data_IF_097837901299
#
_entry.id   IF_097837901299
#
_cell.length_a   1.000
_cell.length_b   1.000
_cell.length_c   1.000
_cell.angle_alpha   90.00
_cell.angle_beta   90.00
_cell.angle_gamma   90.00
#
_symmetry.space_group_name_H-M   'P 1'
#
loop_
_entity.id
_entity.type
_entity.pdbx_description
1 polymer ?
#
# COMPACT_ATOMS: atom_id res chain seq x y z
N UNK A 1 20.12 -8.19 -6.33
CA UNK A 1 18.41 -8.39 -6.04
C UNK A 1 17.87 -7.56 -6.91
N UNK A 2 17.06 -7.78 -7.12
CA UNK A 2 15.73 -7.08 -8.00
C UNK A 2 15.02 -5.82 -6.80
N UNK A 3 14.59 -4.48 -7.14
CA UNK A 3 14.16 -3.97 -5.82
C UNK A 3 13.07 -4.06 -5.41
N UNK A 4 12.02 -4.62 -5.74
CA UNK A 4 11.08 -5.12 -5.24
C UNK A 4 11.11 -6.80 -4.06
N UNK A 5 12.09 -7.37 -4.59
CA UNK A 5 12.68 -8.18 -3.37
C UNK A 5 13.38 -7.57 -2.32
N UNK A 6 14.54 -6.87 -2.92
CA UNK A 6 15.11 -5.88 -1.52
C UNK A 6 13.35 -5.14 -0.90
N UNK A 7 12.46 -4.69 -1.25
CA UNK A 7 11.63 -4.09 -0.53
C UNK A 7 10.87 -4.57 0.56
N UNK A 8 10.79 -5.91 -0.49
CA UNK A 8 9.86 -7.18 1.01
C UNK A 8 10.98 -7.26 1.81
N UNK A 9 11.83 -7.75 1.72
CA UNK A 9 13.06 -7.72 2.71
C UNK A 9 13.16 -7.08 3.94
N UNK A 10 13.82 -5.71 3.05
CA UNK A 10 14.87 -4.60 4.04
C UNK A 10 13.98 -3.35 4.14
N UNK A 11 13.08 -2.83 3.15
CA UNK A 11 12.32 -1.45 2.18
C UNK A 11 11.04 -1.90 3.07
N UNK A 12 10.02 -0.27 2.20
CA UNK A 12 8.97 0.24 2.22
C UNK A 12 8.24 -1.03 3.03
N UNK A 13 8.09 -2.03 1.81
CA UNK A 13 7.21 -2.78 1.76
C UNK A 13 7.82 -4.58 2.40
N UNK A 14 8.50 -4.16 3.91
CA UNK A 14 8.78 -5.32 4.58
C UNK A 14 7.65 -6.05 4.99
N UNK A 15 8.26 -7.53 4.96
CA UNK A 15 7.00 -8.87 5.16
C UNK A 15 6.51 -8.53 6.72
N UNK A 16 7.40 -7.86 7.69
CA UNK A 16 6.90 -7.78 9.14
C UNK A 16 6.59 -6.42 9.60
N UNK A 17 6.99 -5.56 8.94
CA UNK A 17 6.58 -4.20 9.57
C UNK A 17 5.72 -3.61 9.15
N UNK A 18 5.50 -3.65 7.35
CA UNK A 18 4.60 -2.94 6.53
C UNK A 18 3.47 -3.99 7.34
N UNK A 19 2.88 -4.85 6.86
CA UNK A 19 1.93 -5.48 8.11
C UNK A 19 1.16 -5.20 8.58
N UNK A 20 2.47 -4.71 10.10
CA UNK A 20 1.77 -4.67 11.43
C UNK A 20 1.73 -3.30 11.19
N UNK A 21 1.92 -2.08 10.51
CA UNK A 21 1.60 -0.40 10.35
C UNK A 21 0.16 -0.49 8.93
N UNK A 22 -0.08 -1.49 8.51
CA UNK A 22 -1.14 -1.73 7.29
C UNK A 22 -2.81 -2.31 8.58
N UNK A 23 -1.93 -3.40 9.28
CA UNK A 23 -2.85 -3.53 10.70
C UNK A 23 -3.70 -2.37 11.40
N UNK A 24 -2.34 -2.24 11.80
CA UNK A 24 -2.75 -0.78 13.02
C UNK A 24 -3.68 0.63 12.54
N UNK A 25 -3.74 0.68 10.98
CA UNK A 25 -4.59 1.44 9.45
C UNK A 25 -6.09 1.25 9.65
N UNK A 26 -5.65 -0.40 9.31
CA UNK A 26 -6.71 -1.03 9.56
C UNK A 26 -7.82 -0.88 10.59
N UNK A 27 -7.31 -1.25 11.58
CA UNK A 27 -7.95 -0.88 13.00
C UNK A 27 -8.38 0.14 13.59
N UNK A 28 -7.65 1.75 12.67
CA UNK A 28 -8.25 2.81 13.04
C UNK A 28 -9.42 3.42 12.15
N UNK A 29 -10.05 2.62 10.95
CA UNK A 29 -10.43 3.22 10.01
C UNK A 29 -11.57 1.94 10.17
N UNK A 30 -11.28 0.83 10.57
CA UNK A 30 -12.74 -0.32 10.17
C UNK A 30 -12.88 -1.00 11.48
N UNK A 31 -12.32 -0.57 12.34
CA UNK A 31 -11.63 -1.75 13.94
C UNK A 31 -10.96 -2.86 13.48
N UNK A 32 -11.23 -4.23 14.70
CA UNK A 32 -10.30 -5.08 14.09
C UNK A 32 -11.09 -6.21 12.95
N UNK A 33 -9.54 -6.12 12.81
CA UNK A 33 -9.74 -7.71 11.34
C UNK A 33 -10.01 -8.35 11.68
N UNK A 34 -10.71 -9.30 10.85
CA UNK A 34 -10.70 -10.53 11.04
C UNK A 34 -9.39 -11.56 10.79
N UNK A 35 -9.88 -12.93 11.22
CA UNK A 35 -7.92 -13.15 10.49
C UNK A 35 -8.41 -14.02 9.37
N UNK A 36 -9.24 -13.94 8.26
CA UNK A 36 -9.23 -14.07 6.98
C UNK A 36 -8.47 -12.42 6.38
N UNK A 37 -8.90 -11.25 7.20
CA UNK A 37 -8.69 -10.28 6.38
C UNK A 37 -7.19 -9.67 7.03
N UNK A 38 -6.76 -10.18 7.87
CA UNK A 38 -5.38 -10.00 8.38
C UNK A 38 -4.18 -11.11 7.70
N UNK A 39 -5.09 -12.40 7.34
CA UNK A 39 -4.24 -12.89 6.25
C UNK A 39 -4.08 -11.80 5.46
N UNK A 40 -4.87 -11.39 4.51
CA UNK A 40 -4.61 -10.69 3.20
C UNK A 40 -4.39 -9.45 3.36
N UNK A 41 -3.89 -8.61 4.55
CA UNK A 41 -3.33 -7.84 5.49
C UNK A 41 -1.50 -8.50 4.69
N UNK A 42 -1.91 -9.66 5.43
CA UNK A 42 -0.01 -10.26 5.44
C UNK A 42 0.77 -10.50 3.93
N UNK A 43 0.08 -10.72 3.36
CA UNK A 43 0.25 -10.78 1.64
C UNK A 43 -0.31 -10.33 0.23
N UNK A 44 -0.36 -9.23 0.73
CA UNK A 44 -0.78 -8.51 -0.23
C UNK A 44 0.09 -7.71 -1.35
N UNK A 45 0.95 -7.70 -0.72
CA UNK A 45 2.92 -7.37 -1.20
C UNK A 45 3.30 -8.30 -2.21
N UNK A 46 3.09 -9.32 -1.64
CA UNK A 46 3.67 -10.70 -1.86
C UNK A 46 4.31 -10.40 -3.21
N UNK A 47 3.51 -10.53 -3.98
CA UNK A 47 3.63 -10.02 -5.67
C UNK A 47 4.94 -9.09 -6.36
N UNK A 48 5.11 -8.43 -4.88
CA UNK A 48 6.85 -7.90 -5.69
C UNK A 48 8.01 -8.57 -5.49
N UNK A 49 7.96 -9.59 -5.31
CA UNK A 49 8.76 -10.74 -4.84
C UNK A 49 9.36 -10.67 -6.66
N UNK A 50 10.66 -10.60 -6.95
CA UNK A 50 11.18 -10.40 -8.21
C UNK A 50 10.89 -9.14 -9.09
N UNK A 51 10.19 -8.50 -8.45
CA UNK A 51 9.63 -7.16 -9.45
C UNK A 51 11.17 -6.31 -9.60
N UNK A 52 11.09 -5.67 -10.94
CA UNK A 52 12.19 -4.89 -11.46
C UNK A 52 12.06 -3.10 -11.16
N UNK A 53 10.61 -2.82 -10.81
CA UNK A 53 10.23 -1.55 -10.40
C UNK A 53 8.98 -1.54 -8.72
N UNK A 54 8.89 -0.17 -8.58
CA UNK A 54 7.86 -0.48 -7.49
C UNK A 54 6.60 -0.33 -8.13
N UNK A 55 6.45 0.89 -9.03
CA UNK A 55 5.38 1.82 -9.70
C UNK A 55 5.39 1.66 -11.10
N UNK A 56 6.56 0.88 -11.67
CA UNK A 56 6.80 0.68 -13.32
C UNK A 56 5.87 -0.49 -13.35
N UNK A 57 5.85 -0.59 -14.69
CA UNK A 57 5.30 -1.73 -15.30
C UNK A 57 4.91 -3.12 -14.83
N UNK A 58 6.17 -3.62 -14.03
CA UNK A 58 6.15 -4.79 -13.20
C UNK A 58 5.46 -4.64 -11.92
N UNK A 59 5.77 -3.16 -11.46
CA UNK A 59 4.98 -3.25 -10.19
C UNK A 59 3.92 -2.97 -9.83
N UNK A 60 3.05 -2.99 -11.20
CA UNK A 60 1.53 -2.95 -11.52
C UNK A 60 1.23 -4.41 -11.36
N UNK A 61 1.56 -4.81 -11.40
CA UNK A 61 1.08 -6.46 -11.29
C UNK A 61 1.15 -7.13 -9.61
N UNK A 62 1.96 -6.38 -8.59
CA UNK A 62 1.88 -7.04 -7.54
C UNK A 62 0.48 -7.44 -6.60
N UNK A 63 -0.71 -7.03 -7.10
CA UNK A 63 -1.61 -7.58 -6.24
C UNK A 63 -2.22 -8.61 -6.28
N UNK A 64 -1.50 -9.34 -7.46
CA UNK A 64 -2.24 -10.01 -8.00
C UNK A 64 -1.96 -11.70 -7.55
N UNK A 65 -0.55 -12.23 -6.94
CA UNK A 65 0.06 -13.22 -6.47
C UNK A 65 -0.88 -13.48 -4.88
N UNK A 66 -0.79 -12.07 -4.33
CA UNK A 66 -1.54 -12.25 -3.13
C UNK A 66 -3.13 -13.10 -2.98
N UNK A 67 -3.61 -12.10 -3.99
CA UNK A 67 -5.28 -12.29 -4.59
C UNK A 67 -5.33 -13.45 -4.96
N UNK A 68 -4.46 -13.97 -5.54
CA UNK A 68 -4.67 -15.75 -6.00
C UNK A 68 -5.26 -16.45 -4.64
N UNK A 69 -3.67 -16.20 -3.75
CA UNK A 69 -3.34 -17.11 -2.58
C UNK A 69 -4.64 -16.80 -2.15
N UNK A 70 -4.99 -15.62 -1.55
CA UNK A 70 -6.37 -15.61 -0.62
C UNK A 70 -7.83 -15.73 -1.16
N UNK A 71 -8.10 -15.47 -2.70
CA UNK A 71 -8.92 -16.02 -3.42
C UNK A 71 -9.26 -17.51 -3.23
N UNK A 72 -8.38 -18.39 -3.46
CA UNK A 72 -8.36 -19.80 -3.44
C UNK A 72 -8.46 -20.21 -1.94
N UNK A 73 -8.09 -19.10 -0.88
CA UNK A 73 -8.38 -19.90 0.79
C UNK A 73 -9.81 -19.32 1.25
N UNK A 74 -10.08 -18.44 0.67
CA UNK A 74 -11.04 -17.44 1.55
C UNK A 74 -12.54 -17.24 0.49
N UNK A 75 -12.15 -17.41 -1.24
CA UNK A 75 -13.44 -16.62 -2.21
C UNK A 75 -13.16 -15.44 -2.71
N UNK A 76 -13.84 -15.43 -3.62
CA UNK A 76 -13.97 -14.25 -4.32
C UNK A 76 -14.25 -12.64 -3.82
N UNK A 77 -14.51 -12.40 -2.61
CA UNK A 77 -14.59 -11.40 -1.73
C UNK A 77 -12.95 -11.11 -1.53
N UNK A 78 -11.84 -12.08 -0.74
CA UNK A 78 -11.06 -11.44 -0.33
C UNK A 78 -10.22 -11.51 -1.59
N UNK A 79 -10.42 -12.17 -2.70
CA UNK A 79 -9.31 -11.82 -4.13
C UNK A 79 -9.96 -10.48 -4.20
N UNK A 80 -10.54 -9.83 -4.41
CA UNK A 80 -11.17 -8.58 -4.86
C UNK A 80 -10.68 -7.59 -3.93
N UNK A 81 -10.82 -7.74 -2.60
CA UNK A 81 -9.93 -6.80 -1.34
C UNK A 81 -8.24 -7.32 -1.86
N UNK A 82 -7.97 -7.50 -2.12
CA UNK A 82 -6.24 -7.93 -2.51
C UNK A 82 -6.15 -7.29 -3.56
N UNK A 83 -6.71 -8.22 -5.01
CA UNK A 83 -6.49 -7.26 -5.92
C UNK A 83 -6.40 -5.63 -5.90
N UNK A 84 -8.33 -4.86 -5.42
CA UNK A 84 -8.27 -3.88 -5.84
C UNK A 84 -7.46 -2.73 -4.73
N UNK A 85 -6.71 -3.33 -3.98
CA UNK A 85 -5.80 -2.69 -2.90
C UNK A 85 -4.89 -1.50 -3.57
N UNK A 86 -4.55 -1.83 -4.80
CA UNK A 86 -3.83 -0.97 -5.89
C UNK A 86 -4.39 0.20 -6.55
N UNK A 87 -5.07 1.08 -6.42
CA UNK A 87 -5.19 2.43 -7.33
C UNK A 87 -5.35 2.03 -8.75
N UNK A 88 -3.83 2.05 -9.31
CA UNK A 88 -3.35 2.16 -10.73
C UNK A 88 -4.27 0.83 -11.18
N UNK A 89 -3.77 -0.41 -10.41
CA UNK A 89 -5.45 -1.63 -11.07
C UNK A 89 -6.45 -1.25 -10.80
N UNK A 90 -6.95 -1.06 -10.03
CA UNK A 90 -8.30 -0.82 -9.58
C UNK A 90 -8.92 0.02 -10.65
N UNK A 91 -8.25 1.41 -11.40
CA UNK A 91 -8.84 2.18 -12.47
C UNK A 91 -9.04 1.62 -13.26
N UNK A 92 -7.52 0.01 -13.84
CA UNK A 92 -7.69 -0.26 -14.90
C UNK A 92 -8.60 -1.34 -15.84
N UNK A 93 -9.24 -1.90 -14.48
CA UNK A 93 -10.19 -2.96 -14.12
C UNK A 93 -11.86 -2.08 -14.14
N UNK A 94 -11.76 -0.95 -14.24
CA UNK A 94 -13.08 0.22 -14.12
C UNK A 94 -13.63 0.19 -12.94
N UNK A 95 -13.08 -0.63 -11.39
CA UNK A 95 -13.42 -0.92 -10.38
C UNK A 95 -13.24 0.26 -9.49
N UNK A 96 -13.96 0.08 -8.20
CA UNK A 96 -13.33 1.11 -6.93
C UNK A 96 -12.53 0.52 -5.70
N UNK A 97 -11.16 1.19 -5.71
CA UNK A 97 -10.36 0.40 -4.69
C UNK A 97 -10.83 0.18 -3.22
N UNK A 98 -10.21 -1.00 -2.89
CA UNK A 98 -11.14 -2.68 -1.79
C UNK A 98 -10.65 -1.27 -1.04
N UNK A 99 -11.41 -1.43 0.53
CA UNK A 99 -10.46 -1.40 1.80
C UNK A 99 -9.58 -1.43 2.54
N UNK A 100 -8.65 -2.59 1.86
CA UNK A 100 -7.51 -2.76 2.31
C UNK A 100 -6.08 -1.48 1.21
N UNK A 101 -6.80 -1.20 -0.25
CA UNK A 101 -6.45 -0.19 -0.37
C UNK A 101 -5.74 0.80 0.83
N UNK A 102 -6.83 2.04 1.42
CA UNK A 102 -6.94 3.09 2.06
C UNK A 102 -6.35 2.74 3.09
N UNK A 103 -6.65 1.54 3.74
CA UNK A 103 -5.53 0.94 5.40
C UNK A 103 -4.37 1.14 4.46
N UNK A 104 -3.69 0.71 3.70
CA UNK A 104 -2.14 0.63 3.01
C UNK A 104 -1.69 1.68 3.03
N UNK A 105 -2.44 2.85 2.53
CA UNK A 105 -2.10 4.16 2.39
C UNK A 105 -2.03 5.00 3.54
N UNK A 106 -3.28 4.55 4.63
CA UNK A 106 -3.14 4.62 6.31
C UNK A 106 -2.03 4.48 7.17
N UNK A 107 -1.20 3.35 6.56
CA UNK A 107 0.06 2.82 7.24
C UNK A 107 0.71 3.45 7.68
N UNK A 108 1.33 4.77 6.83
CA UNK A 108 2.37 6.14 6.70
C UNK A 108 1.92 6.53 7.86
N UNK A 109 1.10 6.64 8.32
CA UNK A 109 0.47 7.14 10.02
C UNK A 109 1.20 6.85 11.27
N UNK A 110 1.42 5.58 10.83
CA UNK A 110 2.42 4.76 11.85
C UNK A 110 3.75 4.28 11.72
N UNK A 111 4.55 4.89 10.74
CA UNK A 111 5.65 4.54 10.19
C UNK A 111 6.48 5.68 10.89
N UNK A 112 7.70 5.83 11.76
CA UNK A 112 8.47 6.45 12.30
C UNK A 112 9.14 6.86 11.02
N UNK A 113 9.27 8.49 10.56
CA UNK A 113 9.95 9.03 9.42
C UNK A 113 11.32 8.59 9.11
N UNK A 114 12.88 8.37 10.33
CA UNK A 114 13.80 7.76 10.29
C UNK A 114 13.55 6.60 9.74
N UNK A 115 12.81 5.71 10.27
CA UNK A 115 12.80 4.58 10.09
C UNK A 115 12.45 3.93 8.19
N UNK A 116 11.58 4.67 7.86
CA UNK A 116 10.82 4.69 6.87
C UNK A 116 11.97 5.13 5.77
N UNK A 117 12.64 6.14 6.04
CA UNK A 117 13.73 6.84 5.01
C UNK A 117 15.02 6.20 4.72
N UNK A 118 15.36 5.35 6.09
CA UNK A 118 16.69 4.30 6.46
C UNK A 118 16.29 3.09 5.12
N UNK A 119 14.70 2.43 5.51
CA UNK A 119 14.70 1.19 4.40
C UNK A 119 14.15 1.50 3.41
N UNK A 120 13.74 2.79 2.68
CA UNK A 120 13.62 3.37 1.49
C UNK A 120 14.88 3.21 1.02
N UNK A 121 15.93 4.09 1.31
CA UNK A 121 17.23 4.12 1.31
C UNK A 121 17.76 2.63 1.01
N UNK A 122 17.72 2.20 1.78
CA UNK A 122 18.73 0.47 1.69
C UNK A 122 17.95 -0.40 0.24
N UNK A 123 16.84 -0.42 -0.01
CA UNK A 123 15.98 -0.84 -0.85
C UNK A 123 16.39 -0.69 -2.09
N UNK A 124 17.03 1.13 -2.16
CA UNK A 124 16.83 1.67 -2.99
C UNK A 124 15.49 2.47 -3.89
N UNK A 125 14.42 2.16 -3.07
CA UNK A 125 13.01 3.12 -3.17
C UNK A 125 13.19 4.29 -3.77
N UNK A 126 13.80 4.78 -2.50
CA UNK A 126 13.99 6.76 -2.46
C UNK A 126 14.18 6.87 -3.50
N UNK A 127 14.76 6.42 -4.43
CA UNK A 127 15.33 7.54 -5.69
C UNK A 127 14.13 7.12 -6.68
N UNK A 128 13.51 6.38 -6.41
CA UNK A 128 12.10 6.03 -7.61
C UNK A 128 11.05 6.68 -7.23
N UNK A 129 11.02 7.04 -5.77
CA UNK A 129 9.81 7.87 -5.15
C UNK A 129 10.09 8.84 -5.61
N UNK A 130 10.91 9.56 -5.32
CA UNK A 130 11.39 10.74 -5.52
C UNK A 130 11.43 11.55 -6.55
N UNK A 131 11.68 10.54 -7.73
CA UNK A 131 11.92 11.09 -8.86
C UNK A 131 10.08 11.35 -9.53
N UNK A 132 9.18 10.17 -9.53
CA UNK A 132 7.79 10.61 -8.76
C UNK A 132 7.54 11.19 -8.83
N UNK A 133 7.83 11.83 -7.50
CA UNK A 133 7.23 12.77 -6.45
C UNK A 133 7.40 14.32 -7.00
N UNK A 134 8.94 14.40 -8.06
CA UNK A 134 9.76 15.89 -8.32
C UNK A 134 8.81 16.86 -9.16
N UNK A 135 7.49 16.45 -9.30
CA UNK A 135 6.33 17.45 -9.88
C UNK A 135 5.90 18.18 -8.52
N UNK A 136 5.79 17.70 -7.46
CA UNK A 136 4.98 18.01 -6.61
C UNK A 136 6.04 18.77 -5.47
N UNK A 137 7.24 17.84 -5.21
CA UNK A 137 8.49 18.62 -3.82
C UNK A 137 9.92 18.34 -5.46
N UNK A 138 10.34 19.07 -5.36
CA UNK A 138 11.90 19.76 -5.77
C UNK A 138 12.91 18.58 -5.37
N UNK A 139 13.76 18.00 -6.15
CA UNK A 139 14.46 16.65 -5.96
C UNK A 139 15.87 16.99 -5.15
N UNK A 140 16.00 18.86 -4.86
CA UNK A 140 17.39 18.92 -4.13
C UNK A 140 16.39 19.44 -2.91
N UNK A 141 15.75 19.00 -2.23
CA UNK A 141 14.74 19.29 -1.19
C UNK A 141 15.15 18.07 -0.03
N UNK A 142 15.50 18.10 1.07
CA UNK A 142 15.69 17.16 2.46
C UNK A 142 14.83 15.53 1.85
N UNK A 143 14.95 14.72 1.91
CA UNK A 143 14.07 13.58 2.05
C UNK A 143 13.29 13.46 3.22
N UNK A 144 13.52 14.29 4.42
CA UNK A 144 12.59 14.90 5.39
C UNK A 144 11.50 15.52 5.13
N UNK A 145 11.35 16.59 4.01
CA UNK A 145 10.59 17.32 3.50
C UNK A 145 9.38 16.54 2.33
N UNK A 146 10.69 15.77 1.89
CA UNK A 146 9.44 14.83 0.90
C UNK A 146 8.85 14.22 1.85
N UNK A 147 9.18 13.04 3.07
CA UNK A 147 8.51 12.34 3.74
C UNK A 147 7.29 12.76 4.55
N UNK A 148 7.44 14.09 4.54
CA UNK A 148 6.23 15.50 5.19
C UNK A 148 5.02 14.97 4.30
N UNK A 149 5.57 15.66 3.20
CA UNK A 149 4.53 15.40 1.75
C UNK A 149 4.18 14.33 1.52
N UNK A 150 4.74 13.30 1.71
CA UNK A 150 4.31 12.31 1.06
C UNK A 150 3.35 11.56 2.41
N UNK A 151 3.18 11.61 3.62
CA UNK A 151 2.59 11.07 4.42
C UNK A 151 1.31 12.30 4.47
N UNK A 152 1.25 13.55 4.08
CA UNK A 152 0.45 14.41 4.08
C UNK A 152 -0.94 13.75 2.84
N UNK A 153 -0.17 13.67 1.61
CA UNK A 153 -0.64 13.09 0.62
C UNK A 153 -1.69 11.57 0.69
N UNK A 154 -1.15 10.61 1.72
CA UNK A 154 -1.35 9.72 1.61
C UNK A 154 -2.32 9.79 2.78
N UNK A 155 -2.38 10.16 3.98
CA UNK A 155 -3.57 10.52 4.41
C UNK A 155 -4.29 11.17 4.26
N UNK A 156 -4.35 12.07 3.49
CA UNK A 156 -5.36 12.88 2.66
C UNK A 156 -6.46 11.57 1.74
N UNK A 157 -5.73 10.94 0.54
CA UNK A 157 -6.26 10.24 -0.19
C UNK A 157 -7.18 8.87 0.99
N UNK A 158 -6.12 8.61 1.81
CA UNK A 158 -7.02 7.57 2.84
C UNK A 158 -8.32 7.79 3.30
N UNK A 159 -8.28 9.31 3.65
CA UNK A 159 -9.53 9.93 4.54
C UNK A 159 -10.51 10.41 3.52
N UNK A 160 -10.06 10.51 2.07
CA UNK A 160 -11.30 10.66 1.01
C UNK A 160 -11.73 9.59 0.77
N UNK A 161 -10.97 8.75 0.48
CA UNK A 161 -11.55 6.70 -0.19
C UNK A 161 -12.62 6.46 0.68
N UNK A 162 -11.84 6.52 2.59
CA UNK A 162 -13.00 6.09 3.36
C UNK A 162 -14.45 6.66 3.72
N UNK A 163 -14.36 8.07 3.42
CA UNK A 163 -15.52 8.58 3.19
C UNK A 163 -16.77 8.47 2.27
N UNK A 164 -16.03 8.37 0.90
CA UNK A 164 -16.21 7.97 0.04
C UNK A 164 -17.24 6.48 -0.04
N UNK A 165 -16.59 5.77 0.82
CA UNK A 165 -16.98 4.10 1.09
C UNK A 165 -18.09 4.40 1.80
N UNK A 166 -18.29 5.33 3.35
CA UNK A 166 -19.10 5.15 4.21
C UNK A 166 -20.16 6.02 3.61
N UNK A 167 -20.07 7.07 2.95
CA UNK A 167 -21.39 7.59 1.86
C UNK A 167 -21.72 6.79 1.26
N UNK A 168 -21.13 5.51 0.11
CA UNK A 168 -21.90 4.51 -0.39
C UNK A 168 -22.72 3.41 0.72
N UNK A 169 -22.21 3.15 1.57
CA UNK A 169 -22.73 2.51 2.25
C UNK A 169 -24.16 3.17 3.16
N UNK A 170 -24.01 4.05 3.32
CA UNK A 170 -25.52 4.90 3.93
C UNK A 170 -26.38 4.73 2.46
N UNK A 171 -25.90 4.62 1.54
CA UNK A 171 -27.31 5.63 0.48
C UNK A 171 -28.03 4.21 0.18
N UNK A 172 -27.03 2.46 0.75
CA UNK A 172 -28.14 1.10 0.54
C UNK A 172 -28.27 0.88 1.83
N UNK A 173 -28.49 1.17 2.64
CA UNK A 173 -28.69 1.06 3.92
C UNK A 173 -30.41 1.43 4.46
#
# INVERSE_FOLDING_TARGET
MRVGTKSLLIGVHQLVWHPITVYLAWRRLYGRPTVRETVCILVHDWGYWGSRDMDGQSGINHPKLGSEIVGELFGGEYRDLVLLHSRRLARKLGATPSKLCWADKASILFEPQWFYLLRAQASGELAEYRQKAARWVALNEPDRQWFRWLKRRLTRAARIGYNNRVSQNAIHS
#
